data_IF_078377067001
#
_entry.id   IF_078377067001
#
_cell.length_a   1.000
_cell.length_b   1.000
_cell.length_c   1.000
_cell.angle_alpha   90.00
_cell.angle_beta   90.00
_cell.angle_gamma   90.00
#
_symmetry.space_group_name_H-M   'P 1'
#
loop_
_entity.id
_entity.type
_entity.pdbx_description
1 polymer ?
#
# COMPACT_ATOMS: atom_id res chain seq x y z
N UNK A 1 2.42 -4.51 22.58
CA UNK A 1 2.24 -3.61 23.50
C UNK A 1 1.13 -2.77 23.59
N UNK A 2 0.74 -2.35 24.89
CA UNK A 2 -0.93 -1.41 25.04
C UNK A 2 -0.34 -0.10 25.86
N UNK A 3 -0.60 0.84 24.60
CA UNK A 3 -0.58 2.09 25.25
C UNK A 3 -1.61 2.17 25.86
N UNK A 4 -1.29 3.20 27.53
CA UNK A 4 -2.39 3.46 28.08
C UNK A 4 -3.33 4.42 28.05
N UNK A 5 -3.22 5.15 26.60
CA UNK A 5 -3.89 6.05 26.36
C UNK A 5 -4.16 5.77 24.60
N UNK A 6 -5.27 5.85 24.65
CA UNK A 6 -6.37 5.58 23.12
C UNK A 6 -5.91 6.60 21.99
N UNK A 7 -5.08 5.90 21.21
CA UNK A 7 -4.22 6.74 19.62
C UNK A 7 -5.25 6.70 18.63
N UNK A 8 -5.44 7.64 18.15
CA UNK A 8 -6.02 7.94 17.09
C UNK A 8 -4.93 7.85 15.70
N UNK A 9 -5.56 7.43 14.59
CA UNK A 9 -4.82 7.81 13.69
C UNK A 9 -6.11 8.07 12.55
N UNK A 10 -5.76 9.50 11.86
CA UNK A 10 -6.88 9.87 10.30
C UNK A 10 -5.67 9.78 9.37
N UNK A 11 -6.02 8.91 8.00
CA UNK A 11 -5.60 8.92 6.92
C UNK A 11 -6.71 9.09 5.80
N UNK A 12 -6.13 9.41 5.10
CA UNK A 12 -7.19 10.07 3.78
C UNK A 12 -6.18 9.38 2.43
N UNK A 13 -6.49 8.24 1.62
CA UNK A 13 -6.04 7.53 0.54
C UNK A 13 -6.09 7.94 -0.48
N UNK A 14 -5.47 7.88 -1.63
CA UNK A 14 -5.98 7.92 -2.91
C UNK A 14 -5.29 7.18 -4.03
N UNK A 15 -6.53 6.09 -4.96
CA UNK A 15 -5.81 5.19 -4.99
C UNK A 15 -6.94 5.40 -6.33
N UNK A 16 -5.78 5.67 -8.19
CA UNK A 16 -6.01 5.88 -9.17
C UNK A 16 -5.28 4.47 -9.98
N UNK A 17 -6.54 4.35 -10.96
CA UNK A 17 -6.78 3.12 -11.64
C UNK A 17 -7.43 3.45 -12.97
N UNK A 18 -6.45 2.92 -14.04
CA UNK A 18 -6.44 3.60 -15.01
C UNK A 18 -6.14 2.35 -16.61
N UNK A 19 -7.23 1.87 -17.00
CA UNK A 19 -7.35 1.11 -18.24
C UNK A 19 -6.22 1.62 -19.50
N UNK A 20 -5.14 1.36 -20.12
CA UNK A 20 -4.57 1.82 -21.09
C UNK A 20 -4.99 1.10 -22.35
N UNK A 21 -5.66 -0.14 -22.37
CA UNK A 21 -6.42 -1.40 -23.11
C UNK A 21 -6.89 -2.70 -21.89
N UNK A 22 -7.49 -3.49 -23.09
CA UNK A 22 -7.96 -4.39 -22.89
C UNK A 22 -7.28 -5.84 -21.94
N UNK A 23 -6.11 -5.30 -21.69
CA UNK A 23 -4.47 -6.86 -21.59
C UNK A 23 -4.15 -5.36 -20.53
N UNK A 24 -3.77 -4.04 -20.27
CA UNK A 24 -2.62 -3.43 -19.57
C UNK A 24 -3.71 -2.83 -18.83
N UNK A 25 -3.32 -2.33 -17.65
CA UNK A 25 -3.77 -1.50 -16.68
C UNK A 25 -2.87 -0.61 -15.56
N UNK A 26 -2.64 0.21 -15.39
CA UNK A 26 -1.91 1.11 -14.19
C UNK A 26 -2.67 1.66 -13.34
N UNK A 27 -1.91 1.28 -11.77
CA UNK A 27 -2.66 1.98 -11.13
C UNK A 27 -1.48 2.44 -9.75
N UNK A 28 -2.28 3.48 -8.90
CA UNK A 28 -1.00 3.85 -8.00
C UNK A 28 -2.01 4.21 -7.09
N UNK A 29 -1.33 3.74 -5.85
CA UNK A 29 -1.59 4.16 -4.55
C UNK A 29 -1.11 5.46 -3.42
N UNK A 30 -1.85 5.98 -2.87
CA UNK A 30 -0.72 6.88 -2.10
C UNK A 30 -1.86 7.27 -0.79
N UNK A 31 -1.20 6.61 0.20
CA UNK A 31 -1.83 6.97 1.42
C UNK A 31 -1.30 7.46 2.81
N UNK A 32 -1.59 9.09 2.39
CA UNK A 32 -1.06 9.83 3.77
C UNK A 32 -1.63 9.79 5.26
N UNK A 33 -0.31 10.07 6.30
CA UNK A 33 -1.56 10.02 7.27
C UNK A 33 -1.52 11.26 7.64
N UNK A 34 -2.46 11.81 7.65
CA UNK A 34 -2.84 13.33 7.59
C UNK A 34 -2.76 13.87 9.27
N UNK A 35 -3.49 12.96 10.17
CA UNK A 35 -3.14 13.27 11.60
C UNK A 35 -3.15 12.16 12.48
N UNK A 36 -2.98 12.29 13.84
CA UNK A 36 -2.50 10.89 14.72
C UNK A 36 -1.44 10.48 14.60
N UNK A 37 -1.40 9.32 15.34
CA UNK A 37 -0.16 8.47 15.53
C UNK A 37 0.08 7.50 14.30
N UNK A 38 1.60 7.82 13.91
CA UNK A 38 2.27 7.41 13.04
C UNK A 38 3.14 5.78 13.78
N UNK A 39 1.98 5.23 14.24
CA UNK A 39 2.19 3.83 14.01
C UNK A 39 3.68 3.00 14.95
N UNK A 40 3.55 2.11 15.31
CA UNK A 40 4.92 1.35 15.57
C UNK A 40 5.08 0.62 14.60
N UNK A 41 6.20 0.45 14.17
CA UNK A 41 7.22 -0.24 12.92
C UNK A 41 7.79 -2.13 13.29
N UNK A 42 7.99 -1.29 14.62
CA UNK A 42 8.57 -2.31 15.39
C UNK A 42 8.84 -1.75 17.27
N UNK A 43 8.99 -2.87 18.32
CA UNK A 43 8.81 -2.52 19.29
C UNK A 43 10.07 -1.28 19.80
N UNK A 44 9.15 -0.34 20.29
CA UNK A 44 10.24 0.77 20.30
C UNK A 44 10.34 2.04 19.17
N UNK A 45 9.52 1.43 18.08
CA UNK A 45 9.67 2.79 16.46
C UNK A 45 8.75 3.98 16.23
N UNK A 46 8.36 4.22 17.61
CA UNK A 46 6.90 5.29 17.33
C UNK A 46 7.19 6.32 16.85
N UNK A 47 6.84 6.66 16.04
CA UNK A 47 6.67 7.78 14.72
C UNK A 47 7.40 7.89 13.72
N UNK A 48 8.32 6.40 13.48
CA UNK A 48 9.12 6.10 12.40
C UNK A 48 8.20 5.75 11.38
N UNK A 49 6.76 5.75 11.71
CA UNK A 49 6.02 5.30 10.42
C UNK A 49 6.27 6.36 8.74
N UNK A 50 6.42 6.13 7.84
CA UNK A 50 6.17 7.00 6.75
C UNK A 50 4.81 6.90 5.95
N UNK A 51 4.60 7.73 4.67
CA UNK A 51 3.28 7.24 4.48
C UNK A 51 3.56 6.38 3.07
N UNK A 52 2.42 5.95 2.91
CA UNK A 52 2.32 4.39 2.34
C UNK A 52 2.39 5.38 0.39
N UNK A 53 3.30 4.73 -0.45
CA UNK A 53 2.95 4.79 -1.66
C UNK A 53 3.19 3.83 -2.35
N UNK A 54 2.89 3.21 -3.25
CA UNK A 54 2.60 1.53 -4.17
C UNK A 54 2.53 2.27 -6.04
N UNK A 55 2.97 2.03 -6.58
CA UNK A 55 2.93 1.93 -8.30
C UNK A 55 2.73 1.18 -8.91
N UNK A 56 2.03 0.16 -9.63
CA UNK A 56 1.88 -0.82 -10.33
C UNK A 56 1.24 -1.36 -11.73
N UNK A 57 1.35 -2.11 -12.39
CA UNK A 57 0.65 -2.39 -13.41
C UNK A 57 -0.05 -4.07 -13.44
N UNK A 58 -1.28 -3.56 -13.99
CA UNK A 58 -1.84 -5.35 -14.27
C UNK A 58 -2.15 -5.45 -15.88
N UNK A 59 -1.48 -7.28 -15.57
CA UNK A 59 -1.80 -7.40 -16.91
C UNK A 59 -2.71 -8.38 -17.02
N UNK A 60 -3.82 -8.36 -17.72
CA UNK A 60 -5.20 -9.07 -17.66
C UNK A 60 -5.08 -10.37 -19.07
N UNK A 61 -5.26 -11.33 -18.51
CA UNK A 61 -5.17 -12.55 -19.39
C UNK A 61 -6.44 -13.60 -19.41
N UNK A 62 -7.46 -12.90 -20.19
CA UNK A 62 -8.66 -13.78 -20.53
C UNK A 62 -9.14 -14.51 -19.37
N UNK A 63 -9.24 -13.85 -17.88
CA UNK A 63 -9.95 -14.91 -16.53
C UNK A 63 -8.61 -14.83 -15.26
N UNK A 64 -7.29 -13.86 -16.03
CA UNK A 64 -6.30 -14.21 -14.76
C UNK A 64 -5.61 -12.61 -14.65
N UNK A 65 -5.45 -12.24 -13.50
CA UNK A 65 -4.98 -10.42 -12.93
C UNK A 65 -3.70 -10.61 -12.90
N UNK A 66 -2.31 -10.32 -13.30
CA UNK A 66 -1.17 -10.54 -12.72
C UNK A 66 -1.30 -9.01 -11.97
N UNK A 67 -0.71 -8.54 -11.04
CA UNK A 67 -0.38 -7.24 -10.57
C UNK A 67 0.73 -7.38 -10.44
N UNK A 68 1.75 -6.43 -10.69
CA UNK A 68 3.04 -5.99 -11.02
C UNK A 68 3.45 -4.72 -10.43
N UNK A 69 4.28 -5.01 -9.38
CA UNK A 69 4.13 -3.50 -8.49
C UNK A 69 5.18 -2.95 -7.55
N UNK A 70 5.50 -1.83 -6.77
CA UNK A 70 6.69 -1.27 -6.45
C UNK A 70 5.72 -0.71 -5.00
N UNK A 71 6.06 -0.71 -3.92
CA UNK A 71 5.68 -0.34 -2.84
C UNK A 71 7.05 -0.27 -1.78
N UNK A 72 6.91 0.84 -0.44
CA UNK A 72 7.53 1.40 0.69
C UNK A 72 7.12 0.55 1.67
N UNK A 73 5.84 -0.52 1.78
CA UNK A 73 5.35 -0.44 2.71
C UNK A 73 5.54 -2.33 2.62
N UNK A 74 5.48 -2.56 3.88
CA UNK A 74 5.72 -4.29 4.33
C UNK A 74 4.27 -5.15 4.35
N UNK A 75 3.26 -4.05 4.42
CA UNK A 75 1.89 -5.05 4.41
C UNK A 75 1.11 -5.25 3.18
N UNK A 76 1.75 -6.26 2.01
CA UNK A 76 1.67 -6.31 0.71
C UNK A 76 0.68 -7.35 1.01
N UNK A 77 -0.86 -6.38 1.28
CA UNK A 77 -2.08 -6.72 1.00
C UNK A 77 -2.92 -6.03 -0.05
N UNK A 78 -3.53 -6.46 -1.44
CA UNK A 78 -3.70 -6.34 -2.80
C UNK A 78 -5.64 -6.23 -2.50
N UNK A 79 -6.10 -6.77 -1.30
CA UNK A 79 -6.82 -6.57 -1.13
C UNK A 79 -7.62 -5.86 0.38
N UNK A 80 -6.51 -4.83 0.84
CA UNK A 80 -6.66 -4.18 2.14
C UNK A 80 -5.63 -2.61 1.93
N UNK A 81 -6.19 -1.57 2.48
CA UNK A 81 -6.05 -0.19 2.33
C UNK A 81 -4.77 -0.29 3.27
N UNK A 82 -3.27 0.16 2.70
CA UNK A 82 -2.10 0.19 3.43
C UNK A 82 -2.15 1.43 4.28
N UNK A 83 -2.14 1.42 5.55
CA UNK A 83 -1.93 2.89 6.31
C UNK A 83 -0.47 2.85 7.00
N UNK A 84 0.56 3.49 6.72
CA UNK A 84 1.99 3.19 7.78
C UNK A 84 2.89 2.81 7.03
N UNK A 85 3.83 2.92 5.94
CA UNK A 85 5.00 2.26 5.36
C UNK A 85 6.01 2.47 6.46
N UNK A 86 6.98 1.07 6.19
CA UNK A 86 7.76 1.18 7.35
C UNK A 86 9.09 1.54 6.50
N UNK A 87 9.43 1.84 5.50
CA UNK A 87 10.38 2.41 4.95
C UNK A 87 10.13 3.63 4.32
N UNK A 88 11.14 4.68 4.02
CA UNK A 88 11.06 5.78 3.48
C UNK A 88 10.58 5.89 1.89
N UNK A 89 10.53 7.15 1.78
CA UNK A 89 10.06 7.52 0.04
C UNK A 89 11.58 7.30 -0.48
N UNK A 90 12.17 6.30 -1.61
CA UNK A 90 12.84 5.89 -2.30
C UNK A 90 13.00 4.11 -2.03
N UNK A 91 12.83 3.71 -0.83
CA UNK A 91 13.17 2.22 -0.47
C UNK A 91 12.09 1.10 -1.11
N UNK A 92 12.18 1.20 -2.21
CA UNK A 92 11.12 -0.03 -2.70
C UNK A 92 11.42 -1.62 -2.39
N UNK A 93 9.99 -2.11 -2.41
CA UNK A 93 9.85 -3.71 -2.67
C UNK A 93 9.16 -4.05 -3.82
N UNK A 94 9.79 -5.20 -4.41
CA UNK A 94 8.79 -5.12 -5.55
C UNK A 94 7.67 -6.38 -5.11
N UNK A 95 6.89 -6.30 -6.02
CA UNK A 95 5.40 -7.14 -5.28
C UNK A 95 4.97 -7.92 -6.63
N UNK A 96 4.59 -9.07 -6.58
CA UNK A 96 3.69 -9.61 -7.62
C UNK A 96 2.65 -10.33 -7.00
N UNK A 97 1.67 -10.41 -7.52
CA UNK A 97 -0.13 -11.17 -6.83
C UNK A 97 -0.30 -11.42 -8.21
N UNK A 98 -1.19 -12.43 -7.79
CA UNK A 98 -2.48 -13.11 -9.19
C UNK A 98 -3.55 -12.84 -8.46
N UNK A 99 -4.61 -12.83 -9.38
CA UNK A 99 -5.97 -12.71 -8.82
C UNK A 99 -7.03 -13.65 -10.03
N UNK A 100 -7.39 -14.57 -9.68
CA UNK A 100 -8.52 -14.84 -10.43
C UNK A 100 -10.08 -14.45 -10.75
N UNK A 101 -10.56 -14.52 -12.08
CA UNK A 101 -11.87 -14.31 -11.40
C UNK A 101 -12.97 -15.83 -11.62
N UNK A 102 -13.60 -16.41 -10.33
CA UNK A 102 -14.23 -17.44 -10.54
C UNK A 102 -15.44 -17.19 -11.36
#
# INVERSE_FOLDING_TARGET
>A
IFTVDSEYTFTLGNYYYYYVNSMWSLWVEYNPIVTGYQGVIGAGETGKSHNSLAIGFDIETGGHFFHIFVTNNDRLNPAQYLVGADRGAGEWRFGFGITRHL
#
